data_IF_713473587064
#
_entry.id   IF_713473587064
#
_cell.length_a   1.000
_cell.length_b   1.000
_cell.length_c   1.000
_cell.angle_alpha   90.00
_cell.angle_beta   90.00
_cell.angle_gamma   90.00
#
_symmetry.space_group_name_H-M   'P 1'
#
loop_
_entity.id
_entity.type
_entity.pdbx_description
1 polymer ?
#
# COMPACT_ATOMS: atom_id res chain seq x y z
N UNK A 1 11.09 -0.14 12.54
CA UNK A 1 11.45 1.18 12.91
C UNK A 1 10.79 2.35 12.53
N UNK A 2 11.21 2.31 10.96
CA UNK A 2 10.34 3.18 10.09
C UNK A 2 8.78 3.75 10.25
N UNK A 3 8.21 2.49 10.15
CA UNK A 3 6.55 2.53 10.70
C UNK A 3 6.22 3.12 11.97
N UNK A 4 6.75 3.28 12.68
CA UNK A 4 6.49 3.70 14.36
C UNK A 4 7.29 5.29 14.09
N UNK A 5 8.44 5.90 13.14
CA UNK A 5 8.47 6.90 13.22
C UNK A 5 7.83 7.79 12.43
N UNK A 6 7.20 7.22 10.88
CA UNK A 6 6.03 7.46 10.05
C UNK A 6 4.78 7.72 11.02
N UNK A 7 4.30 7.47 12.70
CA UNK A 7 3.58 7.69 13.15
C UNK A 7 3.69 8.62 14.02
N UNK A 8 5.22 8.69 14.63
CA UNK A 8 5.67 9.85 15.54
C UNK A 8 5.57 11.16 14.40
N UNK A 9 6.47 11.14 13.52
CA UNK A 9 6.67 12.32 12.92
C UNK A 9 5.42 12.72 12.21
N UNK A 10 3.98 12.37 11.75
CA UNK A 10 2.48 12.38 11.60
C UNK A 10 2.20 13.10 12.76
N UNK A 11 2.51 12.18 13.90
CA UNK A 11 1.61 12.67 14.97
C UNK A 11 1.91 14.30 15.32
N UNK A 12 3.37 14.51 14.76
CA UNK A 12 4.16 16.11 15.39
C UNK A 12 3.90 17.01 14.58
N UNK A 13 2.66 16.67 13.59
CA UNK A 13 2.88 17.53 12.31
C UNK A 13 3.87 17.95 11.73
N UNK A 14 4.67 17.41 11.56
CA UNK A 14 6.54 17.69 10.56
C UNK A 14 6.41 16.84 9.57
N UNK A 15 5.91 17.43 8.71
CA UNK A 15 5.27 17.06 7.26
C UNK A 15 6.80 16.54 6.28
N UNK A 16 8.42 17.51 6.94
CA UNK A 16 9.22 16.82 6.17
C UNK A 16 9.65 15.68 6.71
N UNK A 17 9.76 15.34 8.12
CA UNK A 17 9.82 14.19 8.30
C UNK A 17 9.00 13.04 8.38
N UNK A 18 7.65 13.26 8.17
CA UNK A 18 6.39 12.42 7.43
C UNK A 18 7.09 12.10 6.10
N UNK A 19 7.19 12.91 5.28
CA UNK A 19 8.08 12.06 3.71
C UNK A 19 9.31 11.47 4.05
N UNK A 20 9.88 11.89 4.52
CA UNK A 20 11.35 11.42 5.00
C UNK A 20 10.87 9.77 5.62
N UNK A 21 10.27 9.79 6.90
CA UNK A 21 10.08 8.51 6.96
C UNK A 21 9.46 7.39 6.20
N UNK A 22 8.16 7.90 5.24
CA UNK A 22 7.51 7.45 4.51
C UNK A 22 8.39 7.12 3.36
N UNK A 23 9.19 8.09 3.02
CA UNK A 23 9.92 6.86 1.53
C UNK A 23 11.30 5.87 2.43
N UNK A 24 11.74 6.09 3.40
CA UNK A 24 12.28 5.23 4.16
C UNK A 24 11.75 3.76 4.36
N UNK A 25 10.50 3.82 4.88
CA UNK A 25 9.72 2.69 5.12
C UNK A 25 9.56 2.04 3.91
N UNK A 26 9.22 2.84 2.84
CA UNK A 26 8.95 2.54 1.29
C UNK A 26 10.51 1.85 0.91
N UNK A 27 11.31 2.46 0.82
CA UNK A 27 12.66 1.20 0.73
C UNK A 27 12.75 0.07 1.65
N UNK A 28 13.24 0.34 2.25
CA UNK A 28 13.20 -0.65 3.44
C UNK A 28 11.98 -2.15 3.33
N UNK A 29 10.67 -1.38 2.59
CA UNK A 29 9.91 -2.58 2.26
C UNK A 29 10.06 -3.04 1.26
N UNK A 30 10.78 -2.44 0.08
CA UNK A 30 11.31 -2.75 -1.10
C UNK A 30 12.40 -3.82 -1.27
N UNK A 31 13.44 -3.69 -0.17
CA UNK A 31 14.78 -4.21 0.17
C UNK A 31 14.01 -5.68 0.64
N UNK A 32 12.64 -5.53 1.37
CA UNK A 32 12.35 -6.82 2.24
C UNK A 32 11.74 -7.76 0.66
N UNK A 33 10.80 -7.21 0.04
CA UNK A 33 10.30 -7.72 -1.22
C UNK A 33 11.59 -8.55 -1.79
N UNK A 34 12.97 -8.09 -2.36
CA UNK A 34 13.52 -8.64 -3.23
C UNK A 34 14.14 -9.52 -2.32
N UNK A 35 14.44 -10.11 -0.94
CA UNK A 35 14.92 -10.81 -0.02
C UNK A 35 13.78 -12.28 -0.24
N UNK A 36 12.74 -11.56 -0.42
CA UNK A 36 11.29 -12.88 0.08
C UNK A 36 10.85 -13.21 -1.48
N UNK A 37 11.29 -12.94 -2.59
CA UNK A 37 10.83 -12.85 -4.36
C UNK A 37 9.48 -12.78 -4.50
N UNK A 38 9.01 -11.61 -3.45
CA UNK A 38 7.81 -10.80 -4.28
C UNK A 38 8.01 -9.35 -4.72
N UNK A 39 7.23 -9.72 -5.94
CA UNK A 39 7.09 -8.77 -6.75
C UNK A 39 5.98 -7.57 -6.76
N UNK A 40 6.06 -6.66 -7.00
CA UNK A 40 4.92 -5.59 -7.03
C UNK A 40 3.27 -5.84 -7.69
N UNK A 41 3.37 -6.55 -8.60
CA UNK A 41 2.47 -7.83 -9.45
C UNK A 41 1.59 -8.91 -8.09
N UNK A 42 2.34 -8.65 -7.37
CA UNK A 42 1.62 -9.74 -6.00
C UNK A 42 1.25 -8.92 -4.86
N UNK A 43 1.73 -8.09 -4.46
CA UNK A 43 1.43 -6.82 -3.88
C UNK A 43 -0.12 -5.68 -4.59
N UNK A 44 -0.04 -5.29 -6.08
CA UNK A 44 -0.75 -4.86 -6.71
C UNK A 44 -2.15 -5.87 -6.58
N UNK A 45 -2.26 -7.50 -7.24
CA UNK A 45 -3.30 -8.40 -6.77
C UNK A 45 -4.19 -8.52 -5.56
N UNK A 46 -2.96 -8.04 -4.52
CA UNK A 46 -3.95 -8.34 -3.27
C UNK A 46 -4.32 -7.16 -2.88
N UNK A 47 -3.63 -5.92 -3.12
CA UNK A 47 -4.44 -4.57 -3.40
C UNK A 47 -5.50 -4.62 -3.88
N UNK A 48 -5.97 -5.20 -5.46
CA UNK A 48 -6.63 -5.62 -6.05
C UNK A 48 -8.05 -6.46 -5.29
N UNK A 49 -7.26 -7.29 -4.84
CA UNK A 49 -8.44 -8.59 -3.52
C UNK A 49 -9.31 -7.81 -2.83
N UNK A 50 -8.50 -6.48 -2.68
CA UNK A 50 -9.85 -5.92 -1.32
C UNK A 50 -10.59 -4.75 -2.23
N UNK A 51 -10.49 -4.77 -2.92
CA UNK A 51 -11.85 -3.92 -4.21
C UNK A 51 -12.33 -4.51 -4.98
N UNK A 52 -13.13 -5.72 -3.98
CA UNK A 52 -14.11 -6.54 -4.55
C UNK A 52 -14.96 -5.11 -4.68
N UNK A 53 -15.21 -3.99 -5.66
CA UNK A 53 -16.07 -3.61 -6.14
C UNK A 53 -17.33 -4.67 -6.44
N UNK A 54 -18.62 -4.62 -5.55
CA UNK A 54 -19.77 -5.15 -6.38
C UNK A 54 -20.14 -5.43 -6.99
N UNK A 55 -19.76 -6.26 -7.85
CA UNK A 55 -20.44 -7.09 -9.00
C UNK A 55 -21.91 -6.95 -9.01
N UNK A 56 -22.58 -6.19 -8.70
CA UNK A 56 -24.11 -6.21 -9.00
C UNK A 56 -24.08 -6.43 -10.57
N UNK A 57 -24.48 -7.88 -10.90
CA UNK A 57 -24.82 -8.32 -11.80
C UNK A 57 -25.87 -7.13 -12.62
N UNK A 58 -25.54 -6.08 -13.90
CA UNK A 58 -26.72 -5.83 -14.79
C UNK A 58 -26.86 -6.93 -15.63
N UNK A 59 -27.69 -7.72 -15.17
CA UNK A 59 -28.30 -8.33 -16.02
C UNK A 59 -28.96 -7.50 -17.19
N UNK A 60 -28.33 -6.95 -18.11
CA UNK A 60 -29.40 -6.14 -19.33
C UNK A 60 -30.03 -7.35 -20.12
N UNK A 61 -31.40 -6.83 -19.59
CA UNK A 61 -32.80 -7.66 -20.04
C UNK A 61 -32.34 -8.17 -21.67
N UNK A 62 -32.20 -8.93 -21.95
CA UNK A 62 -32.30 -9.55 -23.65
C UNK A 62 -33.89 -9.33 -23.84
N UNK A 63 -34.00 -8.02 -24.64
CA UNK A 63 -35.25 -7.63 -25.37
C UNK A 63 -35.42 -8.69 -26.93
#
# INVERSE_FOLDING_TARGET
>A
EESTEVIIAAKADDKKETIYEIADLAYHVMVLMIDMGISLEDIFKELASRHVIDKKVKQEKMV
#
